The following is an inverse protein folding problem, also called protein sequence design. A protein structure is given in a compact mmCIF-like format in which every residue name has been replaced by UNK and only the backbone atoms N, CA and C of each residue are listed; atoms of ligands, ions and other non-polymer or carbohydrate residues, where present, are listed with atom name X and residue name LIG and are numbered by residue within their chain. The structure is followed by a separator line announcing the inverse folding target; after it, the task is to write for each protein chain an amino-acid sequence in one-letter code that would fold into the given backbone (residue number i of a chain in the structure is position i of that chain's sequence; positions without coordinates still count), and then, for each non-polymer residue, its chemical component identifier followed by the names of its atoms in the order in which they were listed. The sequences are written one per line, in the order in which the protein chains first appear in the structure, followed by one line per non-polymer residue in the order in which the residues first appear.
data_IF_808479318086
#
_entry.id   IF_808479318086
#
_cell.length_a   1.000
_cell.length_b   1.000
_cell.length_c   1.000
_cell.angle_alpha   90.00
_cell.angle_beta   90.00
_cell.angle_gamma   90.00
#
_symmetry.space_group_name_H-M   'P 1'
#
loop_
_entity.id
_entity.type
_entity.pdbx_description
1 polymer ?
#
# COMPACT_ATOMS: atom_id res chain seq x y z
N UNK A 1 26.33 1.74 -10.50
CA UNK A 1 26.32 0.36 -10.04
C UNK A 1 26.06 -0.13 -9.03
N UNK A 2 24.68 -0.25 -9.09
CA UNK A 2 23.89 -0.94 -7.82
C UNK A 2 24.44 -2.06 -6.97
N UNK A 3 25.08 -1.60 -6.09
CA UNK A 3 26.07 -2.59 -5.09
C UNK A 3 25.28 -3.67 -4.19
N UNK A 4 23.72 -3.40 -4.25
CA UNK A 4 23.06 -4.03 -3.44
C UNK A 4 21.56 -4.49 -4.05
N UNK A 5 21.46 -5.17 -5.03
CA UNK A 5 20.22 -5.77 -5.92
C UNK A 5 18.71 -5.85 -5.30
N UNK A 6 18.96 -6.59 -4.10
CA UNK A 6 17.91 -6.78 -3.22
C UNK A 6 17.48 -5.36 -2.42
N UNK A 7 17.97 -4.98 -1.86
CA UNK A 7 18.36 -3.43 -1.49
C UNK A 7 17.22 -2.48 -2.32
N UNK A 8 18.05 -2.53 -3.43
CA UNK A 8 17.40 -1.45 -4.44
C UNK A 8 15.87 -2.15 -4.47
N UNK A 9 15.35 -3.48 -4.98
CA UNK A 9 14.34 -4.23 -4.98
C UNK A 9 13.37 -3.70 -4.34
N UNK A 10 13.54 -4.04 -2.72
CA UNK A 10 13.00 -3.30 -1.59
C UNK A 10 12.47 -1.91 -1.63
N UNK A 11 12.95 -0.99 -1.85
CA UNK A 11 13.14 0.10 -1.89
C UNK A 11 11.90 0.92 -3.21
N UNK A 12 12.47 0.21 -3.86
CA UNK A 12 11.47 0.15 -5.04
C UNK A 12 10.17 -0.19 -5.04
N UNK A 13 9.76 -1.55 -4.27
CA UNK A 13 8.85 -2.07 -3.75
C UNK A 13 7.87 -0.83 -2.92
N UNK A 14 9.00 -0.07 -1.70
CA UNK A 14 8.07 0.56 -0.69
C UNK A 14 7.91 1.57 -1.08
N UNK A 15 8.24 2.22 -2.04
CA UNK A 15 8.19 3.53 -2.91
C UNK A 15 6.74 3.37 -3.07
N UNK A 16 6.38 2.31 -4.00
CA UNK A 16 5.47 2.06 -5.07
C UNK A 16 4.14 1.64 -3.98
N UNK A 17 4.48 0.81 -2.95
CA UNK A 17 3.15 0.98 -1.77
C UNK A 17 2.65 2.03 -1.30
N UNK A 18 4.00 3.07 -0.82
CA UNK A 18 3.09 4.48 -0.80
C UNK A 18 2.34 5.32 -1.51
N UNK A 19 3.32 5.18 -2.99
CA UNK A 19 2.39 5.76 -3.68
C UNK A 19 0.91 5.24 -4.03
N UNK A 20 0.87 4.04 -4.39
CA UNK A 20 -0.66 2.68 -4.05
C UNK A 20 -1.86 3.45 -3.54
N UNK A 21 -0.96 3.53 -1.78
CA UNK A 21 -1.84 3.79 -0.98
C UNK A 21 -2.20 5.30 -1.03
N UNK A 22 -1.37 5.73 -1.54
CA UNK A 22 -2.18 7.66 -1.50
C UNK A 22 -3.18 7.30 -2.56
N UNK A 23 -2.88 6.85 -3.83
CA UNK A 23 -4.13 6.56 -4.89
C UNK A 23 -4.99 6.22 -4.06
N UNK A 24 -5.29 5.13 -3.59
CA UNK A 24 -6.50 4.18 -2.95
C UNK A 24 -7.24 5.03 -2.06
N UNK A 25 -6.27 6.29 -1.00
CA UNK A 25 -7.32 7.04 -0.12
C UNK A 25 -7.62 8.10 -1.19
N UNK A 26 -7.20 8.36 -1.91
CA UNK A 26 -7.80 9.96 -3.13
C UNK A 26 -8.91 9.17 -3.84
N UNK A 27 -9.01 7.97 -4.29
CA UNK A 27 -10.23 7.25 -5.06
C UNK A 27 -11.45 7.10 -4.16
N UNK A 28 -10.82 6.46 -2.68
CA UNK A 28 -11.95 6.54 -1.68
C UNK A 28 -12.48 7.98 -0.72
N UNK A 29 -11.81 8.80 -0.85
CA UNK A 29 -12.20 10.20 -0.31
C UNK A 29 -12.92 10.87 -1.17
N UNK A 30 -12.87 10.66 -2.50
CA UNK A 30 -13.57 11.70 -3.69
C UNK A 30 -14.83 11.09 -3.59
N UNK A 31 -15.10 9.31 -2.90
CA UNK A 31 -16.31 8.88 -3.44
C UNK A 31 -18.00 9.68 -2.85
N UNK A 32 -18.56 10.11 -3.94
CA UNK A 32 -19.91 10.42 -3.01
C UNK A 32 -20.49 10.15 -1.74
N UNK A 33 -20.47 8.24 -2.33
CA UNK A 33 -21.13 7.54 -0.90
C UNK A 33 -20.07 6.96 -0.12
N UNK A 34 -19.96 7.42 1.15
CA UNK A 34 -18.65 7.15 2.39
C UNK A 34 -19.70 5.60 2.57
N UNK A 35 -20.81 5.57 2.89
CA UNK A 35 -20.95 4.58 3.47
C UNK A 35 -20.89 3.04 2.48
N UNK A 36 -20.99 2.99 1.48
CA UNK A 36 -20.83 1.90 0.54
C UNK A 36 -19.13 1.70 0.30
N UNK A 37 -18.27 2.65 0.57
CA UNK A 37 -16.75 2.75 0.75
C UNK A 37 -15.86 2.52 1.57
N UNK A 38 -16.98 2.34 2.97
CA UNK A 38 -16.81 2.64 3.97
C UNK A 38 -15.59 1.46 4.65
N UNK A 39 -15.85 0.18 4.50
CA UNK A 39 -15.25 -1.14 4.68
C UNK A 39 -13.74 -0.85 3.43
N UNK A 40 -14.18 -0.30 2.62
CA UNK A 40 -12.73 0.22 2.09
C UNK A 40 -11.48 1.19 2.73
N UNK A 41 -12.25 2.14 3.25
CA UNK A 41 -11.59 3.07 4.00
C UNK A 41 -11.11 2.58 4.93
N UNK A 42 -11.47 1.75 5.82
CA UNK A 42 -11.37 0.61 7.26
C UNK A 42 -10.04 0.30 6.66
N UNK A 43 -10.06 -0.79 5.29
CA UNK A 43 -9.08 -1.39 5.11
C UNK A 43 -7.32 -0.36 4.76
N UNK A 44 -7.78 0.74 4.14
CA UNK A 44 -7.18 1.64 3.85
C UNK A 44 -6.20 2.38 5.01
N UNK A 45 -6.86 2.14 5.86
CA UNK A 45 -6.14 2.76 7.49
C UNK A 45 -5.50 1.60 7.96
N UNK A 46 -5.53 0.42 8.20
CA UNK A 46 -5.01 -0.92 8.12
C UNK A 46 -3.56 -0.96 7.59
N UNK A 47 -3.93 -0.76 6.02
CA UNK A 47 -2.75 -0.79 5.49
C UNK A 47 -1.45 0.79 5.93
N UNK A 48 -2.48 1.83 6.60
CA UNK A 48 -1.21 2.91 6.71
C UNK A 48 -0.96 2.68 8.16
N UNK A 49 -1.34 2.05 9.09
CA UNK A 49 -0.86 1.26 10.57
C UNK A 49 0.18 0.53 10.04
N UNK A 50 -0.13 0.03 9.30
CA UNK A 50 1.08 -1.26 9.34
C UNK A 50 2.56 -0.44 8.71
N UNK A 51 2.29 0.81 7.68
CA UNK A 51 3.50 1.97 7.74
C UNK A 51 4.12 2.42 9.04
N UNK A 52 3.20 3.07 9.58
CA UNK A 52 3.59 3.53 11.02
C UNK A 52 4.40 2.87 11.84
N UNK A 53 3.44 1.93 12.29
CA UNK A 53 4.27 0.70 13.01
C UNK A 53 5.67 0.01 13.19
N UNK A 54 6.03 0.08 11.21
CA UNK A 54 6.84 -0.50 11.00
C UNK A 54 7.99 0.28 10.31
N UNK A 55 8.10 1.49 11.41
CA UNK A 55 9.24 2.32 10.87
C UNK A 55 10.52 2.11 9.58
N UNK A 56 10.85 0.80 9.90
CA UNK A 56 12.09 0.01 9.46
C UNK A 56 11.52 -0.89 7.80
N UNK A 57 10.87 -0.44 7.51
CA UNK A 57 10.14 -1.56 6.61
C UNK A 57 11.37 -2.38 5.58
N UNK A 58 12.68 -1.84 5.56
CA UNK A 58 13.75 -2.43 4.80
C UNK A 58 14.42 -3.46 5.55
N UNK A 59 14.26 -3.36 6.50
CA UNK A 59 14.38 -4.49 7.61
C UNK A 59 14.10 -5.78 7.49
N UNK A 60 12.30 -5.81 6.92
CA UNK A 60 11.46 -6.93 6.51
C UNK A 60 12.01 -7.86 5.02
N UNK A 61 11.43 -8.75 5.03
CA UNK A 61 11.88 -9.21 4.12
C UNK A 61 11.41 -9.36 2.53
N UNK A 62 12.14 -9.54 1.77
CA UNK A 62 11.66 -9.20 0.33
C UNK A 62 9.99 -9.94 0.19
N UNK A 63 9.72 -11.25 0.34
CA UNK A 63 9.05 -11.74 0.32
C UNK A 63 7.72 -11.02 0.98
N UNK A 64 8.04 -10.94 2.72
CA UNK A 64 6.61 -9.77 3.06
C UNK A 64 6.26 -8.68 2.62
N UNK A 65 7.51 -7.97 2.05
CA UNK A 65 7.12 -6.64 1.51
C UNK A 65 6.04 -6.74 -0.40
N UNK A 66 6.22 -8.07 -0.80
CA UNK A 66 5.47 -8.42 -2.35
C UNK A 66 4.29 -8.67 -1.74
N UNK A 67 4.17 -9.71 -0.52
CA UNK A 67 3.35 -9.97 0.07
C UNK A 67 2.06 -8.94 0.53
N UNK A 68 2.65 -7.90 0.77
CA UNK A 68 1.76 -6.89 1.50
C UNK A 68 1.75 -5.56 0.39
N UNK A 69 2.37 -5.44 -0.69
CA UNK A 69 2.06 -4.84 -2.03
C UNK A 69 1.48 -5.31 -2.32
N UNK A 70 0.97 -6.19 -2.22
CA UNK A 70 -0.31 -7.55 -3.69
C UNK A 70 -1.35 -7.31 -2.87
N UNK A 71 -1.48 -6.83 -1.84
CA UNK A 71 -2.92 -6.31 -0.81
C UNK A 71 -3.31 -5.65 -0.91
N UNK A 72 -2.44 -4.22 -1.33
CA UNK A 72 -2.34 -2.86 -1.23
C UNK A 72 -2.69 -2.70 -2.92
N UNK A 73 -2.46 -3.03 -3.96
CA UNK A 73 -2.69 -3.69 -5.59
C UNK A 73 -4.30 -3.90 -5.53
N UNK A 74 -4.64 -4.95 -4.87
CA UNK A 74 -5.64 -5.45 -4.75
C UNK A 74 -6.51 -4.58 -4.41
N UNK A 75 -6.28 -3.90 -3.12
CA UNK A 75 -7.27 -2.72 -2.88
C UNK A 75 -7.37 -1.46 -3.49
N UNK A 76 -6.26 -1.17 -4.21
CA UNK A 76 -6.18 -0.24 -5.19
C UNK A 76 -7.06 -0.55 -6.32
N UNK A 77 -7.12 -2.13 -7.07
CA UNK A 77 -8.46 -2.61 -7.95
C UNK A 77 -9.91 -2.09 -7.44
N UNK A 78 -9.74 -2.94 -6.44
CA UNK A 78 -11.45 -2.53 -6.06
C UNK A 78 -11.76 -1.30 -5.64
N UNK A 79 -10.70 -0.40 -5.30
CA UNK A 79 -11.03 1.04 -5.29
C UNK A 79 -11.47 1.54 -6.57
N UNK A 80 -10.69 1.10 -7.56
CA UNK A 80 -11.04 2.09 -9.15
C UNK A 80 -12.47 1.37 -9.66
N UNK A 81 -12.85 0.03 -9.25
CA UNK A 81 -13.95 -0.61 -9.58
C UNK A 81 -15.35 -0.11 -8.65
N UNK A 82 -15.62 0.79 -7.97
CA UNK A 82 -16.66 1.56 -7.71
C UNK A 82 -16.69 2.80 -8.43
#
# INVERSE_FOLDING_TARGET
MITNPIAFEKDKLIRDMYKKQKEVASLLFQHENHLEVSNLILECHSHKNYFVQNTALTKKSLEELKEKHAQIENLLERAKNL
#
